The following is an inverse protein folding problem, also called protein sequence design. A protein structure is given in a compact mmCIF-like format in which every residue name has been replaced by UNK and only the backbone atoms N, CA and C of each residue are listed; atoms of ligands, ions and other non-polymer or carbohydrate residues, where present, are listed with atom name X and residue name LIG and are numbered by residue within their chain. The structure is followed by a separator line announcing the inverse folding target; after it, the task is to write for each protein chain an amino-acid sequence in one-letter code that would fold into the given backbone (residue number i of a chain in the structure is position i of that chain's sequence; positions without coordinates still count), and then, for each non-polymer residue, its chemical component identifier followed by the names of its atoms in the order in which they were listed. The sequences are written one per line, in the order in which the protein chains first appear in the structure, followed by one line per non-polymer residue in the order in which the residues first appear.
data_IF_065829813253
#
_entry.id   IF_065829813253
#
_cell.length_a   1.000
_cell.length_b   1.000
_cell.length_c   1.000
_cell.angle_alpha   90.00
_cell.angle_beta   90.00
_cell.angle_gamma   90.00
#
_symmetry.space_group_name_H-M   'P 1'
#
loop_
_entity.id
_entity.type
_entity.pdbx_description
1 polymer ?
#
# COMPACT_ATOMS: atom_id res chain seq x y z
N UNK A 1 3.90 20.18 11.64
CA UNK A 1 4.75 18.92 10.70
C UNK A 1 3.55 19.69 9.30
N UNK A 2 4.32 20.43 8.78
CA UNK A 2 3.31 20.50 7.54
C UNK A 2 3.40 19.34 6.42
N UNK A 3 2.13 19.49 5.95
CA UNK A 3 2.20 18.09 5.00
C UNK A 3 1.64 17.02 5.28
N UNK A 4 0.98 17.09 6.86
CA UNK A 4 1.30 15.64 7.17
C UNK A 4 0.96 14.20 6.44
N UNK A 5 0.03 14.41 5.75
CA UNK A 5 -0.61 13.34 4.36
C UNK A 5 0.53 13.10 3.52
N UNK A 6 1.08 14.10 3.17
CA UNK A 6 2.13 13.45 2.16
C UNK A 6 3.51 12.99 2.33
N UNK A 7 3.83 13.74 3.93
CA UNK A 7 4.92 13.07 4.86
C UNK A 7 4.55 11.59 5.17
N UNK A 8 3.50 11.50 5.55
CA UNK A 8 3.43 10.10 6.08
C UNK A 8 3.44 9.18 4.72
N UNK A 9 2.84 9.41 3.59
CA UNK A 9 2.49 8.99 2.34
C UNK A 9 4.33 8.33 1.69
N UNK A 10 4.97 9.36 2.04
CA UNK A 10 6.42 8.98 1.52
C UNK A 10 7.07 8.30 2.44
N UNK A 11 7.04 8.26 3.70
CA UNK A 11 7.73 7.12 5.12
C UNK A 11 6.81 5.84 4.10
N UNK A 12 5.48 5.78 3.55
CA UNK A 12 5.21 4.75 3.61
C UNK A 12 5.87 4.01 2.35
N UNK A 13 6.25 4.52 1.63
CA UNK A 13 6.70 4.56 -0.23
C UNK A 13 7.94 4.00 0.78
N UNK A 14 8.73 4.76 1.45
CA UNK A 14 10.06 4.49 1.64
C UNK A 14 10.04 3.27 2.63
N UNK A 15 9.10 2.36 3.03
CA UNK A 15 9.09 1.33 3.47
C UNK A 15 9.38 0.03 2.72
N UNK A 16 7.89 0.12 1.25
CA UNK A 16 7.78 -0.68 0.34
C UNK A 16 8.51 -0.74 -0.62
N UNK A 17 9.64 0.19 -0.74
CA UNK A 17 10.72 0.28 -1.67
C UNK A 17 12.01 0.18 -1.09
N UNK A 18 12.18 0.07 0.44
CA UNK A 18 13.16 -0.50 1.15
C UNK A 18 13.80 -2.00 0.88
N UNK A 19 14.89 -2.40 0.70
CA UNK A 19 15.91 -3.64 -0.11
C UNK A 19 14.96 -4.62 0.85
N UNK A 20 14.27 -4.35 2.23
CA UNK A 20 13.96 -5.61 3.01
C UNK A 20 12.07 -5.44 3.00
N UNK A 21 11.57 -4.30 1.99
CA UNK A 21 10.64 -3.80 1.57
C UNK A 21 9.61 -5.08 0.75
N UNK A 22 8.59 -4.33 -0.23
CA UNK A 22 7.86 -4.92 -0.83
C UNK A 22 8.33 -6.53 -0.98
N UNK A 23 9.30 -6.31 -2.18
CA UNK A 23 9.61 -7.07 -2.79
C UNK A 23 10.33 -8.11 -2.60
N UNK A 24 11.03 -8.25 -1.31
CA UNK A 24 11.94 -9.09 -0.35
C UNK A 24 10.32 -10.15 0.69
N UNK A 25 9.24 -9.30 0.64
CA UNK A 25 8.38 -9.76 1.85
C UNK A 25 7.68 -10.54 0.50
N UNK A 26 7.33 -10.29 -0.75
CA UNK A 26 7.09 -11.21 -2.14
C UNK A 26 7.52 -12.31 -2.17
N UNK A 27 8.97 -12.36 -2.55
CA UNK A 27 9.52 -13.08 -2.93
C UNK A 27 9.87 -14.09 -1.81
N UNK A 28 10.00 -13.97 -0.87
CA UNK A 28 9.86 -14.86 0.41
C UNK A 28 8.50 -15.92 0.35
N UNK A 29 7.25 -15.18 0.11
CA UNK A 29 6.30 -15.62 0.75
C UNK A 29 6.04 -16.52 -1.04
N UNK A 30 6.44 -16.10 -2.22
CA UNK A 30 6.49 -16.92 -3.36
C UNK A 30 7.14 -18.09 -2.99
N UNK A 31 7.96 -17.84 -2.42
CA UNK A 31 9.17 -19.04 -1.85
C UNK A 31 8.47 -20.68 -1.52
N UNK A 32 7.62 -19.93 -0.39
CA UNK A 32 7.13 -20.82 0.38
C UNK A 32 6.05 -21.18 -0.28
N UNK A 33 4.78 -21.05 -0.87
CA UNK A 33 4.12 -21.23 -1.75
C UNK A 33 4.12 -22.12 -3.35
N UNK A 34 5.50 -22.19 -3.79
CA UNK A 34 6.20 -22.55 -4.70
C UNK A 34 5.80 -21.49 -6.23
N UNK A 35 5.57 -20.56 -6.10
CA UNK A 35 4.87 -19.61 -6.94
C UNK A 35 5.97 -18.67 -7.56
N UNK A 36 6.07 -18.64 -8.93
CA UNK A 36 7.08 -17.53 -9.67
C UNK A 36 7.18 -15.86 -9.76
N UNK A 37 6.56 -15.03 -8.65
CA UNK A 37 5.60 -14.07 -8.81
C UNK A 37 6.53 -12.99 -9.96
N UNK A 38 5.65 -11.70 -10.33
CA UNK A 38 6.41 -10.89 -10.94
C UNK A 38 6.96 -9.54 -10.00
N UNK A 39 8.40 -9.36 -9.86
CA UNK A 39 8.69 -8.11 -9.15
C UNK A 39 8.20 -7.05 -9.21
N UNK A 40 7.35 -6.11 -8.49
CA UNK A 40 7.72 -4.54 -8.29
C UNK A 40 8.64 -3.74 -8.34
N UNK A 41 8.85 -3.11 -9.60
CA UNK A 41 9.48 -2.22 -9.83
C UNK A 41 9.16 -0.95 -8.39
N UNK A 42 10.41 -0.17 -8.48
CA UNK A 42 9.96 1.22 -7.67
C UNK A 42 9.15 2.23 -8.39
N UNK A 43 9.50 2.23 -9.71
CA UNK A 43 8.53 3.22 -9.93
C UNK A 43 7.22 2.44 -10.45
N UNK A 44 6.81 1.02 -10.01
CA UNK A 44 5.01 0.61 -10.18
C UNK A 44 4.92 1.26 -8.27
N UNK A 45 5.32 1.47 -7.73
CA UNK A 45 5.13 1.86 -6.05
C UNK A 45 5.12 3.48 -6.06
N UNK A 46 3.90 4.13 -6.49
CA UNK A 46 2.91 5.56 -6.75
C UNK A 46 2.36 6.04 -5.02
N UNK A 47 2.91 7.57 -4.89
CA UNK A 47 1.63 8.03 -3.92
C UNK A 47 0.79 8.70 -4.61
N UNK A 48 -0.18 8.09 -4.94
CA UNK A 48 -1.38 8.67 -6.22
C UNK A 48 -2.31 7.85 -5.28
N UNK A 49 -3.88 8.89 -5.82
CA UNK A 49 -4.87 8.09 -5.25
C UNK A 49 -5.77 8.38 -6.92
N UNK A 50 -5.66 7.27 -7.41
CA UNK A 50 -6.39 7.35 -8.99
C UNK A 50 -7.01 6.31 -8.84
N UNK A 51 -8.26 6.37 -9.34
CA UNK A 51 -9.33 5.25 -9.63
C UNK A 51 -8.48 4.56 -10.94
N UNK A 52 -9.46 3.08 -10.70
CA UNK A 52 -8.63 2.14 -11.86
C UNK A 52 -8.94 2.62 -12.92
N UNK A 53 -10.38 2.56 -13.40
CA UNK A 53 -11.03 3.45 -14.45
C UNK A 53 -9.61 4.22 -15.29
N UNK A 54 -9.62 5.21 -14.75
CA UNK A 54 -8.67 6.39 -14.88
C UNK A 54 -7.19 5.96 -15.36
N UNK A 55 -6.83 5.20 -14.05
CA UNK A 55 -5.24 4.36 -13.97
C UNK A 55 -5.31 3.53 -16.02
N UNK A 56 -5.72 2.62 -15.69
CA UNK A 56 -6.41 1.92 -17.23
C UNK A 56 -6.23 2.48 -18.48
N UNK A 57 -6.93 4.11 -18.69
CA UNK A 57 -6.70 4.48 -19.79
C UNK A 57 -5.36 4.88 -19.98
N UNK A 58 -4.22 4.88 -19.35
CA UNK A 58 -2.87 5.38 -19.46
C UNK A 58 -1.95 4.18 -19.77
N UNK A 59 -1.67 4.53 -21.42
CA UNK A 59 -0.22 3.22 -21.69
C UNK A 59 0.55 2.95 -21.25
N UNK A 60 0.94 3.67 -19.90
CA UNK A 60 2.40 3.27 -19.11
C UNK A 60 1.91 2.02 -17.91
N UNK A 61 0.59 1.65 -17.81
CA UNK A 61 0.45 1.19 -16.58
C UNK A 61 1.12 -0.39 -16.49
N UNK A 62 2.24 -0.86 -15.48
CA UNK A 62 2.90 -1.89 -15.45
C UNK A 62 1.96 -2.28 -14.24
N UNK A 63 1.72 -4.04 -14.17
CA UNK A 63 1.39 -4.62 -13.00
C UNK A 63 2.27 -5.59 -12.59
N UNK A 64 2.43 -5.59 -10.91
CA UNK A 64 1.47 -5.43 -10.05
C UNK A 64 1.23 -3.42 -10.34
N UNK A 65 1.02 -3.18 -10.34
CA UNK A 65 0.84 -1.79 -9.72
C UNK A 65 0.15 -1.16 -7.94
N UNK A 66 1.21 -0.21 -7.30
CA UNK A 66 0.75 -0.39 -5.82
C UNK A 66 0.55 1.30 -5.72
N UNK A 67 -0.54 1.86 -5.27
CA UNK A 67 -0.49 2.86 -4.73
C UNK A 67 -1.05 3.44 -3.28
N UNK A 68 -0.12 4.45 -2.94
CA UNK A 68 -0.03 4.49 -1.47
C UNK A 68 -0.82 6.46 -1.52
N UNK A 69 -1.78 6.31 -0.58
CA UNK A 69 -2.56 7.19 -0.38
C UNK A 69 -2.41 7.91 0.92
N UNK A 70 -2.74 8.94 1.31
CA UNK A 70 -3.94 9.57 2.74
C UNK A 70 -5.60 9.64 2.20
N UNK A 71 -5.96 8.98 2.97
CA UNK A 71 -7.93 8.72 2.86
C UNK A 71 -8.01 10.03 3.33
N UNK A 72 -7.62 10.73 4.79
CA UNK A 72 -7.87 11.42 5.67
C UNK A 72 -7.02 11.85 6.56
N UNK A 73 -7.24 12.52 7.35
CA UNK A 73 -6.01 13.65 8.26
C UNK A 73 -7.43 13.49 9.62
N UNK A 74 -6.58 13.47 11.06
CA UNK A 74 -7.58 13.41 12.18
C UNK A 74 -7.24 14.65 12.93
N UNK A 75 -6.85 15.91 13.22
CA UNK A 75 -6.29 16.26 14.50
C UNK A 75 -6.93 16.44 15.89
N UNK A 76 -7.14 15.78 16.52
CA UNK A 76 -7.51 15.65 17.79
C UNK A 76 -7.00 16.02 18.60
N UNK A 77 -5.96 17.12 18.65
CA UNK A 77 -4.68 17.46 20.01
C UNK A 77 -5.26 17.15 21.24
N UNK A 78 -4.80 15.95 20.82
CA UNK A 78 -4.49 15.11 22.29
C UNK A 78 -3.02 15.71 23.39
N UNK A 79 -2.33 16.33 22.88
CA UNK A 79 -1.27 16.62 23.50
C UNK A 79 -1.13 18.58 23.57
N UNK A 80 -1.09 18.93 24.74
CA UNK A 80 -0.83 20.54 24.77
C UNK A 80 0.14 20.99 24.31
N UNK A 81 0.64 21.82 23.75
CA UNK A 81 1.67 22.66 23.06
C UNK A 81 2.39 22.34 21.82
N UNK A 82 1.15 20.93 21.12
CA UNK A 82 1.68 20.47 19.64
C UNK A 82 0.13 21.49 18.58
N UNK A 83 1.21 21.58 17.47
CA UNK A 83 0.18 22.49 16.00
C UNK A 83 -1.34 21.20 16.11
N UNK A 84 -0.14 19.90 15.99
CA UNK A 84 -1.04 18.58 15.30
C UNK A 84 -0.85 17.45 16.37
N UNK A 85 -1.48 16.84 16.65
CA UNK A 85 -1.79 15.25 17.49
C UNK A 85 -3.14 14.78 17.13
N UNK A 86 -2.66 13.82 16.13
CA UNK A 86 -3.69 13.12 15.81
C UNK A 86 -3.46 12.14 15.17
N UNK A 87 -4.03 12.00 14.33
CA UNK A 87 -3.95 10.25 12.72
C UNK A 87 -4.04 11.05 11.61
N UNK A 88 -3.28 9.81 10.52
CA UNK A 88 -3.74 10.06 9.35
C UNK A 88 -3.83 8.33 8.73
N UNK A 89 -5.01 8.29 8.22
CA UNK A 89 -5.84 7.31 7.66
C UNK A 89 -5.13 6.82 6.33
N UNK A 90 -4.41 5.99 6.22
CA UNK A 90 -3.54 5.65 4.97
C UNK A 90 -3.99 4.42 4.15
N UNK A 91 -4.02 4.40 2.89
CA UNK A 91 -4.59 2.91 2.23
C UNK A 91 -3.30 2.94 1.10
N UNK A 92 -3.18 1.48 1.34
CA UNK A 92 -2.02 0.69 -0.04
C UNK A 92 -2.96 0.07 -1.11
N UNK A 93 -3.39 0.69 -2.07
CA UNK A 93 -3.50 -0.18 -3.02
C UNK A 93 -3.32 -0.88 -3.46
N UNK A 94 -3.11 -1.96 -3.92
CA UNK A 94 -2.50 -3.09 -4.78
C UNK A 94 -3.62 -3.49 -5.87
N UNK A 95 -3.14 -3.72 -7.41
CA UNK A 95 -3.79 -4.01 -8.17
C UNK A 95 -2.92 -4.91 -9.38
N UNK A 96 -3.59 -6.12 -9.46
CA UNK A 96 -3.04 -7.14 -10.54
C UNK A 96 -4.26 -7.08 -11.77
N UNK A 97 -3.24 -7.35 -12.95
CA UNK A 97 -4.09 -8.08 -14.26
C UNK A 97 -3.64 -8.71 -14.79
N UNK A 98 -4.55 -10.12 -15.62
CA UNK A 98 -3.83 -10.56 -16.31
C UNK A 98 -5.37 -11.08 -17.30
N UNK A 99 -4.81 -11.71 -18.33
CA UNK A 99 -5.67 -11.96 -19.19
C UNK A 99 -6.38 -13.42 -18.82
N UNK A 100 -6.22 -14.07 -17.66
CA UNK A 100 -7.32 -15.07 -17.66
C UNK A 100 -7.54 -14.69 -15.91
N UNK A 101 -8.81 -15.34 -15.77
CA UNK A 101 -9.58 -15.48 -14.66
C UNK A 101 -8.74 -15.94 -13.43
N UNK A 102 -8.18 -17.55 -13.93
CA UNK A 102 -7.69 -18.34 -13.35
C UNK A 102 -6.58 -17.67 -12.65
N UNK A 103 -6.52 -18.02 -11.35
CA UNK A 103 -5.33 -17.96 -10.85
C UNK A 103 -4.91 -16.13 -10.21
N UNK A 104 -6.21 -15.13 -10.59
CA UNK A 104 -5.99 -13.77 -10.32
C UNK A 104 -6.18 -13.17 -9.12
N UNK A 105 -7.16 -14.36 -8.24
CA UNK A 105 -6.93 -13.57 -7.08
C UNK A 105 -6.08 -14.52 -6.24
N UNK A 106 -5.17 -15.30 -6.29
CA UNK A 106 -4.09 -16.01 -5.34
C UNK A 106 -2.73 -15.08 -5.85
N UNK A 107 -2.85 -14.50 -7.02
CA UNK A 107 -2.23 -13.61 -7.23
C UNK A 107 -1.84 -12.16 -6.71
N UNK A 108 -3.59 -11.33 -6.58
CA UNK A 108 -3.45 -10.11 -5.44
C UNK A 108 -3.52 -10.67 -4.22
N UNK A 109 -3.79 -11.80 -3.19
CA UNK A 109 -3.43 -12.17 -2.19
C UNK A 109 -1.91 -11.86 -1.98
N UNK A 110 -1.14 -12.99 -2.23
CA UNK A 110 0.54 -12.79 -2.31
C UNK A 110 0.89 -11.42 -2.15
N UNK A 111 0.97 -10.43 -2.72
CA UNK A 111 1.00 -8.75 -2.59
C UNK A 111 0.46 -8.35 -1.79
N UNK A 112 -0.95 -8.87 -1.41
CA UNK A 112 -1.73 -8.05 -0.38
C UNK A 112 -1.02 -8.48 0.83
N UNK A 113 -0.39 -9.91 1.15
CA UNK A 113 -0.11 -10.59 2.30
C UNK A 113 1.14 -10.21 2.43
N UNK A 114 2.08 -9.69 1.48
CA UNK A 114 3.57 -9.20 1.39
C UNK A 114 3.54 -7.52 1.96
N UNK A 115 2.36 -7.16 1.52
CA UNK A 115 1.99 -5.64 1.88
C UNK A 115 2.12 -5.78 3.69
N UNK A 116 0.78 -6.37 3.95
CA UNK A 116 0.76 -6.22 5.54
C UNK A 116 2.14 -6.58 6.31
N UNK A 117 2.67 -7.62 5.34
CA UNK A 117 4.08 -8.35 6.20
C UNK A 117 5.26 -7.21 6.06
N UNK A 118 5.47 -6.24 5.06
CA UNK A 118 5.66 -5.14 5.43
C UNK A 118 5.34 -4.24 6.80
N UNK A 119 4.16 -3.85 6.78
CA UNK A 119 3.66 -3.13 7.99
C UNK A 119 3.79 -4.07 9.43
N UNK A 120 3.84 -5.48 9.79
CA UNK A 120 4.03 -5.90 11.04
C UNK A 120 6.04 -5.89 11.04
N UNK A 121 6.62 -5.75 10.09
CA UNK A 121 8.29 -5.46 9.99
C UNK A 121 8.34 -4.29 10.90
N UNK A 122 7.71 -3.39 10.76
CA UNK A 122 7.49 -1.76 11.23
C UNK A 122 6.71 -1.30 11.76
N UNK A 123 6.59 -2.00 12.91
CA UNK A 123 5.54 -1.68 13.84
C UNK A 123 6.43 -0.41 14.62
N UNK A 124 6.38 0.41 15.24
CA UNK A 124 6.71 1.41 16.36
C UNK A 124 6.93 2.86 15.65
N UNK A 125 8.10 3.03 16.25
CA UNK A 125 8.29 5.17 15.90
C UNK A 125 8.89 4.90 14.35
N UNK A 126 8.22 5.23 13.72
CA UNK A 126 9.18 6.14 12.32
C UNK A 126 10.03 7.28 12.30
N UNK A 127 10.00 7.80 13.32
CA UNK A 127 10.83 8.93 13.31
C UNK A 127 9.46 10.39 13.17
N UNK A 128 10.44 11.53 13.09
CA UNK A 128 9.89 12.77 13.28
C UNK A 128 8.00 12.68 13.69
N UNK A 129 7.78 11.84 14.55
CA UNK A 129 6.69 12.34 15.35
C UNK A 129 5.43 11.35 14.46
N UNK A 130 5.81 10.34 14.00
CA UNK A 130 5.02 9.59 13.58
C UNK A 130 5.23 8.18 13.93
N UNK A 131 4.09 7.33 14.61
CA UNK A 131 4.21 5.71 14.98
C UNK A 131 3.19 5.14 14.56
N UNK A 132 3.34 3.98 14.46
CA UNK A 132 2.87 2.96 13.80
C UNK A 132 2.18 1.69 14.71
N UNK A 133 0.88 1.54 15.07
CA UNK A 133 1.05 0.87 16.43
C UNK A 133 0.57 -0.74 15.89
N UNK A 134 0.77 -1.18 14.14
CA UNK A 134 0.15 -2.53 13.73
C UNK A 134 -0.67 -2.35 13.81
N UNK A 135 -2.41 -1.87 13.99
CA UNK A 135 -3.06 -2.59 13.19
C UNK A 135 -3.20 -1.90 11.73
N UNK A 136 -3.97 -3.15 10.95
CA UNK A 136 -4.65 -2.62 9.96
C UNK A 136 -6.23 -3.29 9.56
N UNK A 137 -6.64 -3.28 8.22
CA UNK A 137 -7.54 -4.25 7.58
C UNK A 137 -7.32 -3.84 5.86
N UNK A 138 -7.10 -5.63 5.82
CA UNK A 138 -7.01 -5.74 4.22
C UNK A 138 -8.48 -6.21 3.35
N UNK A 139 -8.74 -5.24 2.69
CA UNK A 139 -9.63 -5.90 1.34
C UNK A 139 -9.57 -6.33 0.28
N UNK A 140 -10.28 -7.30 -0.42
CA UNK A 140 -10.01 -7.78 -1.43
C UNK A 140 -11.14 -7.26 -2.02
N UNK A 141 -11.26 -7.07 -3.68
CA UNK A 141 -12.32 -6.02 -4.35
C UNK A 141 -12.72 -7.25 -5.13
N UNK A 142 -13.81 -7.62 -5.83
CA UNK A 142 -14.03 -8.46 -6.69
C UNK A 142 -13.13 -8.18 -8.12
N UNK A 143 -13.36 -9.30 -8.90
CA UNK A 143 -13.01 -9.29 -10.30
C UNK A 143 -13.50 -8.52 -11.58
N UNK A 144 -12.82 -7.62 -12.18
CA UNK A 144 -12.95 -6.76 -13.21
C UNK A 144 -13.05 -6.92 -14.39
N UNK A 145 -13.89 -6.61 -14.98
CA UNK A 145 -13.01 -6.77 -16.63
C UNK A 145 -12.74 -5.16 -16.96
N UNK A 146 -11.10 -5.14 -17.14
CA UNK A 146 -10.42 -3.89 -17.79
C UNK A 146 -10.10 -3.94 -18.94
N UNK A 147 -10.42 -3.53 -19.99
CA UNK A 147 -10.44 -3.43 -20.90
C UNK A 147 -10.44 -4.91 -22.02
N UNK A 148 -9.29 -4.95 -21.64
CA UNK A 148 -8.62 -6.56 -22.56
C UNK A 148 -8.65 -7.52 -21.63
N UNK A 149 -8.11 -7.18 -20.58
CA UNK A 149 -7.83 -8.18 -19.27
C UNK A 149 -8.41 -7.62 -18.03
N UNK A 150 -8.42 -8.59 -17.23
CA UNK A 150 -8.83 -8.87 -15.80
C UNK A 150 -8.31 -8.23 -15.04
N UNK A 151 -8.89 -7.11 -13.97
CA UNK A 151 -8.23 -6.51 -13.00
C UNK A 151 -8.80 -7.19 -11.82
N UNK A 152 -7.95 -6.92 -10.46
CA UNK A 152 -8.56 -7.18 -9.39
C UNK A 152 -7.36 -6.17 -8.43
N UNK A 153 -8.19 -5.72 -7.63
CA UNK A 153 -7.50 -4.59 -6.72
C UNK A 153 -7.90 -5.13 -4.68
N UNK A 154 -6.85 -5.03 -4.37
CA UNK A 154 -6.69 -5.18 -2.77
C UNK A 154 -6.15 -4.04 -2.53
N UNK A 155 -6.83 -3.66 -0.96
CA UNK A 155 -6.42 -2.52 -0.24
C UNK A 155 -6.32 -2.87 1.02
N UNK A 156 -5.23 -2.36 2.02
CA UNK A 156 -4.68 -2.28 2.99
C UNK A 156 -4.84 -0.80 3.61
N UNK A 157 -5.64 -0.83 4.45
CA UNK A 157 -6.41 0.19 5.47
C UNK A 157 -5.28 -0.09 6.68
N UNK A 158 -5.14 1.15 6.78
CA UNK A 158 -3.89 1.83 8.72
C UNK A 158 -4.15 2.80 9.31
N UNK A 159 -4.04 3.48 10.37
CA UNK A 159 -3.61 4.40 10.66
C UNK A 159 -2.41 4.32 11.15
N UNK A 160 -1.51 5.64 10.89
CA UNK A 160 -0.57 6.62 11.55
C UNK A 160 -0.69 7.17 12.50
N UNK A 161 -0.19 7.51 13.55
CA UNK A 161 -0.76 8.55 14.80
C UNK A 161 0.82 9.46 14.63
N UNK A 162 0.42 10.68 14.66
CA UNK A 162 1.37 11.83 13.90
C UNK A 162 0.99 12.84 15.41
N UNK A 163 2.31 13.48 16.19
CA UNK A 163 2.19 14.03 17.00
C UNK A 163 3.73 15.03 16.26
N UNK A 164 3.39 16.57 16.05
CA UNK A 164 4.07 17.69 15.74
C UNK A 164 3.55 18.73 16.85
#
# INVERSE_FOLDING_TARGET
MAWVGSTVTAQVVTLLTAPQGLNACVSTLAQAESVTPRPIGQSQILAQNVPVELAERSTDVQYPAVSVYCEKIVNQLKEKFRNFSGKAVMTIEVRVSQDRLDGIENQLQLYVDATTQVLDQNRGDWGEGMYYAGCYEAALGPVKHGGQNFIQVGKVSFEVGVSD
#
